data_IF_198437943164
#
_entry.id   IF_198437943164
#
_cell.length_a   1.000
_cell.length_b   1.000
_cell.length_c   1.000
_cell.angle_alpha   90.00
_cell.angle_beta   90.00
_cell.angle_gamma   90.00
#
_symmetry.space_group_name_H-M   'P 1'
#
loop_
_entity.id
_entity.type
_entity.pdbx_description
1 polymer ?
#
# COMPACT_ATOMS: atom_id res chain seq x y z
N UNK A 1 -10.44 -3.73 12.67
CA UNK A 1 -10.05 -2.45 12.32
C UNK A 1 -11.56 -1.40 12.26
N UNK A 2 -12.49 -2.00 11.35
CA UNK A 2 -13.44 -0.95 11.29
C UNK A 2 -14.52 -0.87 12.74
N UNK A 3 -14.06 -1.79 13.60
CA UNK A 3 -14.78 -1.83 15.40
C UNK A 3 -13.96 -0.12 16.46
N UNK A 4 -13.22 0.64 15.36
CA UNK A 4 -13.01 1.58 16.56
C UNK A 4 -13.43 3.19 16.00
N UNK A 5 -13.90 3.18 16.52
CA UNK A 5 -14.59 4.94 16.44
C UNK A 5 -13.71 5.84 15.76
N UNK A 6 -13.98 6.26 14.79
CA UNK A 6 -12.76 7.58 13.95
C UNK A 6 -11.82 7.09 12.84
N UNK A 7 -11.98 5.76 12.69
CA UNK A 7 -10.92 4.58 11.70
C UNK A 7 -12.06 4.25 11.07
N UNK A 8 -11.69 4.55 9.32
CA UNK A 8 -12.15 4.01 8.48
C UNK A 8 -11.32 3.21 7.23
N UNK A 9 -11.26 1.76 7.33
CA UNK A 9 -10.25 1.26 6.91
C UNK A 9 -11.16 0.40 5.68
N UNK A 10 -10.14 0.81 4.48
CA UNK A 10 -11.25 0.49 3.23
C UNK A 10 -10.05 -0.79 2.43
N UNK A 11 -10.49 -1.96 2.49
CA UNK A 11 -9.78 -2.87 2.53
C UNK A 11 -9.82 -2.87 0.28
N UNK A 12 -8.32 -2.84 -0.22
CA UNK A 12 -8.36 -2.74 -1.46
C UNK A 12 -7.77 -4.07 -1.86
N UNK A 13 -8.52 -5.11 -2.26
CA UNK A 13 -7.71 -6.32 -2.84
C UNK A 13 -7.17 -5.76 -4.29
N UNK A 14 -6.33 -6.25 -4.25
CA UNK A 14 -5.07 -5.84 -5.11
C UNK A 14 -4.82 -6.95 -5.98
N UNK A 15 -5.22 -7.62 -7.14
CA UNK A 15 -4.40 -8.43 -8.15
C UNK A 15 -3.35 -8.26 -9.41
N UNK A 16 -2.29 -9.34 -8.71
CA UNK A 16 -0.90 -8.62 -9.92
C UNK A 16 -1.28 -9.14 -10.88
N UNK A 17 -1.13 -8.38 -12.15
CA UNK A 17 -1.34 -8.50 -13.63
C UNK A 17 -0.09 -8.52 -14.13
N UNK A 18 1.15 -8.45 -13.34
CA UNK A 18 2.29 -8.85 -13.65
C UNK A 18 2.73 -10.39 -14.20
N UNK A 19 2.48 -10.96 -13.60
CA UNK A 19 2.94 -12.62 -13.31
C UNK A 19 1.66 -13.27 -14.22
N UNK A 20 1.02 -12.68 -14.89
CA UNK A 20 0.13 -13.82 -15.45
C UNK A 20 -1.25 -14.52 -14.31
N UNK A 21 -2.35 -15.30 -15.00
CA UNK A 21 -3.03 -15.29 -13.97
C UNK A 21 -3.58 -16.17 -13.50
N UNK A 22 -2.37 -17.43 -13.20
CA UNK A 22 -2.60 -18.25 -12.29
C UNK A 22 -1.50 -18.12 -10.93
N UNK A 23 -1.21 -17.18 -10.53
CA UNK A 23 -0.55 -17.42 -9.26
C UNK A 23 -1.05 -16.42 -8.68
N UNK A 24 -1.87 -16.64 -7.43
CA UNK A 24 -2.46 -16.09 -6.32
C UNK A 24 -1.51 -15.72 -5.00
N UNK A 25 -0.32 -15.64 -4.99
CA UNK A 25 0.71 -15.20 -4.03
C UNK A 25 1.16 -13.50 -3.82
N UNK A 26 0.40 -13.04 -2.66
CA UNK A 26 0.40 -11.80 -2.22
C UNK A 26 1.84 -11.06 -2.27
N UNK A 27 3.23 -11.67 -2.44
CA UNK A 27 4.06 -11.25 -2.43
C UNK A 27 4.26 -10.56 -4.17
N UNK A 28 3.46 -10.73 -5.20
CA UNK A 28 3.61 -10.22 -6.77
C UNK A 28 2.95 -8.97 -6.98
N UNK A 29 2.82 -8.37 -6.43
CA UNK A 29 1.97 -6.68 -6.50
C UNK A 29 3.38 -6.11 -6.87
N UNK A 30 3.30 -4.99 -7.66
CA UNK A 30 4.18 -4.12 -8.55
C UNK A 30 3.70 -2.64 -8.12
N UNK A 31 4.97 -1.57 -7.88
CA UNK A 31 4.53 -0.47 -7.89
C UNK A 31 3.40 -0.17 -9.47
N UNK A 32 3.83 -0.53 -10.18
CA UNK A 32 2.52 -0.53 -11.35
C UNK A 32 1.27 -0.97 -10.94
N UNK A 33 1.07 -1.89 -10.58
CA UNK A 33 -0.36 -2.68 -10.35
C UNK A 33 -0.90 -1.48 -9.71
N UNK A 34 -0.47 -1.40 -8.21
CA UNK A 34 -1.24 -0.03 -7.62
C UNK A 34 -1.37 0.96 -8.43
N UNK A 35 -0.38 1.35 -9.08
CA UNK A 35 -0.78 2.54 -9.77
C UNK A 35 -1.96 2.82 -10.61
N UNK A 36 -1.75 1.70 -11.22
CA UNK A 36 -3.18 1.22 -12.40
C UNK A 36 -4.17 1.09 -11.65
N UNK A 37 -4.53 0.47 -10.66
CA UNK A 37 -5.75 0.22 -10.13
C UNK A 37 -6.19 1.05 -8.67
N UNK A 38 -5.02 2.14 -8.29
CA UNK A 38 -5.65 3.14 -7.28
C UNK A 38 -5.64 4.33 -7.86
N UNK A 39 -4.80 4.76 -8.85
CA UNK A 39 -5.45 6.07 -9.98
C UNK A 39 -6.48 6.87 -10.11
N UNK A 40 -6.61 7.90 -9.36
CA UNK A 40 -8.11 7.82 -10.10
C UNK A 40 -8.91 7.60 -8.93
N UNK A 41 -8.94 7.07 -7.91
CA UNK A 41 -9.77 6.37 -7.07
C UNK A 41 -9.54 7.69 -5.41
N UNK A 42 -10.15 8.18 -4.91
CA UNK A 42 -10.28 8.33 -3.66
C UNK A 42 -9.78 7.28 -2.71
N UNK A 43 -8.14 7.61 -2.27
CA UNK A 43 -7.71 6.89 -1.33
C UNK A 43 -7.42 7.27 0.27
N UNK A 44 -8.67 8.55 0.49
CA UNK A 44 -8.38 9.17 1.86
C UNK A 44 -7.15 9.68 2.29
N UNK A 45 -6.70 9.91 3.64
CA UNK A 45 -5.79 10.43 4.25
C UNK A 45 -4.63 9.54 3.81
N UNK A 46 -4.19 8.46 3.43
CA UNK A 46 -3.26 7.74 3.39
C UNK A 46 -3.42 6.16 3.18
N UNK A 47 -2.48 5.64 2.53
CA UNK A 47 -2.32 4.12 2.40
C UNK A 47 -1.72 3.53 3.10
N UNK A 48 -2.39 2.54 3.69
CA UNK A 48 -1.49 1.64 4.40
C UNK A 48 -0.89 0.51 3.90
N UNK A 49 0.09 0.11 3.32
CA UNK A 49 1.01 -0.38 2.48
C UNK A 49 1.40 -1.73 3.47
N UNK A 50 1.25 -2.97 3.32
CA UNK A 50 2.41 -4.13 3.78
C UNK A 50 3.67 -4.24 2.94
N UNK A 51 4.27 -4.06 4.12
CA UNK A 51 6.00 -4.34 3.72
C UNK A 51 6.10 -5.19 2.71
N UNK A 52 5.62 -6.13 2.99
CA UNK A 52 5.97 -7.66 2.10
C UNK A 52 5.72 -7.08 0.61
N UNK A 53 5.10 -6.07 0.31
CA UNK A 53 5.27 -6.15 -1.23
C UNK A 53 6.42 -5.46 -1.66
N UNK A 54 7.01 -4.80 -0.32
CA UNK A 54 8.52 -4.27 -1.32
C UNK A 54 9.96 -5.57 -0.81
N UNK A 55 10.66 -5.14 -2.20
CA UNK A 55 11.79 -5.77 -1.68
C UNK A 55 13.03 -5.43 -0.90
N UNK A 56 12.97 -5.71 0.36
CA UNK A 56 13.87 -5.47 1.56
C UNK A 56 13.44 -4.07 1.95
N UNK A 57 14.70 -3.90 2.96
CA UNK A 57 15.15 -2.79 3.65
C UNK A 57 14.55 -1.24 2.40
N UNK A 58 14.88 -1.30 1.10
CA UNK A 58 15.43 -0.53 -0.31
C UNK A 58 14.01 0.12 -0.10
N UNK A 59 12.25 0.42 0.22
CA UNK A 59 11.32 0.90 -0.16
C UNK A 59 10.68 0.80 -1.45
N UNK A 60 11.47 -0.35 -2.25
CA UNK A 60 11.36 -0.49 -3.78
C UNK A 60 10.28 -1.50 -3.67
N UNK A 61 9.62 -1.78 -4.91
CA UNK A 61 8.65 -2.77 -5.39
C UNK A 61 9.55 -3.72 -6.39
N UNK A 62 8.86 -4.58 -6.69
CA UNK A 62 9.57 -6.16 -7.64
C UNK A 62 10.08 -5.40 -8.95
N UNK A 63 9.24 -4.35 -9.45
CA UNK A 63 9.50 -3.32 -10.76
C UNK A 63 10.08 -2.23 -10.20
N UNK A 64 11.35 -2.11 -9.16
CA UNK A 64 12.10 -0.69 -9.25
C UNK A 64 11.38 0.33 -8.88
N UNK A 65 10.33 0.61 -9.03
CA UNK A 65 9.45 1.59 -8.35
C UNK A 65 9.48 2.03 -6.82
N UNK A 66 9.87 3.12 -6.56
CA UNK A 66 9.98 3.35 -5.14
C UNK A 66 8.44 3.60 -4.59
N UNK A 67 8.54 3.79 -3.10
CA UNK A 67 7.45 3.95 -2.71
C UNK A 67 7.07 5.39 -2.77
N UNK A 68 8.48 6.19 -2.44
CA UNK A 68 8.25 7.98 -2.77
C UNK A 68 7.48 8.53 -4.35
N UNK A 69 8.15 7.39 -5.58
CA UNK A 69 7.44 7.83 -6.77
C UNK A 69 5.85 7.50 -6.59
N UNK A 70 5.92 6.16 -6.27
CA UNK A 70 4.33 6.08 -6.17
C UNK A 70 3.35 6.82 -5.19
N UNK A 71 3.70 7.10 -4.18
CA UNK A 71 3.20 8.54 -3.43
C UNK A 71 3.02 9.55 -4.54
N UNK A 72 3.61 9.82 -4.68
CA UNK A 72 3.88 11.25 -5.73
C UNK A 72 3.29 11.50 -6.96
N UNK A 73 2.99 10.59 -7.47
CA UNK A 73 1.45 9.43 -8.35
C UNK A 73 0.61 9.50 -8.23
N UNK A 74 0.02 8.52 -7.01
CA UNK A 74 -0.97 9.02 -6.51
C UNK A 74 -1.19 9.90 -5.78
N UNK A 75 -0.17 10.93 -5.48
CA UNK A 75 -1.03 12.09 -4.89
C UNK A 75 -1.44 12.03 -3.14
N UNK A 76 -0.52 10.60 -2.64
CA UNK A 76 -1.20 10.13 -1.32
C UNK A 76 -0.24 9.03 -0.85
N UNK A 77 -0.31 9.99 0.36
CA UNK A 77 0.82 9.29 1.26
C UNK A 77 1.03 7.83 1.47
N UNK A 78 2.16 7.10 1.20
CA UNK A 78 1.75 5.79 1.71
C UNK A 78 3.15 5.36 2.27
N UNK A 79 2.17 3.93 3.78
CA UNK A 79 2.98 3.85 4.96
C UNK A 79 3.16 2.92 4.79
N UNK A 80 4.66 2.35 4.55
CA UNK A 80 4.91 1.26 4.82
C UNK A 80 4.61 0.29 6.12
N UNK A 81 3.90 -0.85 6.13
CA UNK A 81 3.46 -1.59 7.60
C UNK A 81 4.06 -2.78 7.60
N UNK A 82 5.02 -3.48 8.86
CA UNK A 82 5.63 -4.63 9.25
C UNK A 82 4.67 -5.25 9.37
N UNK A 83 4.06 -4.72 10.15
CA UNK A 83 2.88 -5.13 11.24
C UNK A 83 1.96 -4.79 12.30
N UNK A 84 1.44 -5.20 12.95
CA UNK A 84 0.24 -4.60 13.95
C UNK A 84 0.57 -3.54 14.87
N UNK A 85 1.61 -3.51 15.22
CA UNK A 85 2.41 -2.19 16.30
C UNK A 85 2.95 -0.95 15.03
N UNK A 86 3.55 -1.32 13.92
CA UNK A 86 3.78 0.16 12.73
C UNK A 86 2.22 0.35 12.42
N UNK A 87 1.59 -0.78 12.42
CA UNK A 87 -0.38 -0.29 11.35
C UNK A 87 -0.61 0.94 12.57
N UNK A 88 -0.52 0.16 13.69
CA UNK A 88 -1.37 1.31 14.78
C UNK A 88 -0.40 2.51 15.09
N UNK A 89 0.97 2.93 15.17
CA UNK A 89 1.66 4.18 15.39
C UNK A 89 1.43 4.85 14.14
N UNK A 90 1.56 4.31 12.76
CA UNK A 90 0.79 5.10 11.56
C UNK A 90 -0.63 5.38 11.49
N UNK A 91 -1.15 4.80 12.22
CA UNK A 91 -2.80 5.50 12.52
C UNK A 91 -3.08 6.57 13.17
N UNK A 92 -1.95 6.72 14.46
CA UNK A 92 -2.20 7.52 15.02
C UNK A 92 -1.20 8.99 15.20
N UNK A 93 0.07 8.83 14.36
CA UNK A 93 0.55 10.04 13.47
C UNK A 93 0.31 10.65 12.85
N UNK A 94 -1.44 10.20 11.92
CA UNK A 94 -1.71 11.31 10.89
C UNK A 94 -2.23 12.14 11.92
N UNK A 95 -2.34 12.91 13.58
CA UNK A 95 -2.79 14.20 13.58
C UNK A 95 -1.34 15.01 14.52
N UNK A 96 -0.88 15.79 12.92
CA UNK A 96 -0.47 17.03 14.43
C UNK A 96 -0.42 18.31 12.82
#
# INVERSE_FOLDING_TARGET
LNSVEGLEVSMCALSSTYWGQTITVTGLLTGEDLLQKLHGKNLGDGILLPAVMLKNDDSRFLDDMTVEELAGLLKTPIFPVRGVIELIESCIKSRD
#
